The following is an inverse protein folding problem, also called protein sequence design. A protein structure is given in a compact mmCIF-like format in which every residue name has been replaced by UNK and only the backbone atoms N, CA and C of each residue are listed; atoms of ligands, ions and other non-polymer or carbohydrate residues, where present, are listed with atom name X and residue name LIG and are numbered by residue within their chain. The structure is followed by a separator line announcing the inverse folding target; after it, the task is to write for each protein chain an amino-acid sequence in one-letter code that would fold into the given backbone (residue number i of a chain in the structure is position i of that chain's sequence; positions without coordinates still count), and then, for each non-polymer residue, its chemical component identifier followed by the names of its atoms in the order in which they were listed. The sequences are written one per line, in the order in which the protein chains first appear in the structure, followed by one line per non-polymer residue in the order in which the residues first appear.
data_IF_818438814371
#
_entry.id   IF_818438814371
#
_cell.length_a   1.000
_cell.length_b   1.000
_cell.length_c   1.000
_cell.angle_alpha   90.00
_cell.angle_beta   90.00
_cell.angle_gamma   90.00
#
_symmetry.space_group_name_H-M   'P 1'
#
loop_
_entity.id
_entity.type
_entity.pdbx_description
1 polymer ?
#
# COMPACT_ATOMS: atom_id res chain seq x y z
N UNK A 1 1.42 17.55 -11.94
CA UNK A 1 1.92 18.96 -12.49
C UNK A 1 2.73 18.26 -12.24
N UNK A 2 4.06 18.67 -12.90
CA UNK A 2 5.37 18.62 -13.05
C UNK A 2 5.81 19.98 -12.77
N UNK A 3 6.86 19.94 -11.24
CA UNK A 3 7.47 20.87 -10.80
C UNK A 3 8.92 21.28 -11.87
N UNK A 4 9.10 22.93 -11.69
CA UNK A 4 10.25 23.19 -12.37
C UNK A 4 11.52 22.30 -11.83
N UNK A 5 12.32 22.44 -13.15
CA UNK A 5 13.42 21.61 -12.25
C UNK A 5 14.23 22.17 -11.02
N UNK A 6 14.85 23.19 -11.17
CA UNK A 6 15.15 23.81 -9.45
C UNK A 6 14.77 23.62 -8.51
N UNK A 7 13.01 23.29 -7.87
CA UNK A 7 12.50 22.70 -7.06
C UNK A 7 13.34 21.53 -7.16
N UNK A 8 13.02 20.10 -8.16
CA UNK A 8 13.54 19.10 -8.11
C UNK A 8 15.02 18.91 -7.36
N UNK A 9 15.94 19.80 -8.05
CA UNK A 9 17.56 19.75 -7.44
C UNK A 9 17.72 20.01 -6.04
N UNK A 10 16.50 21.21 -5.35
CA UNK A 10 16.27 21.49 -4.50
C UNK A 10 15.96 20.41 -3.02
N UNK A 11 15.13 19.41 -3.75
CA UNK A 11 14.67 18.74 -2.96
C UNK A 11 15.52 17.46 -2.65
N UNK A 12 16.62 17.61 -3.17
CA UNK A 12 17.47 16.82 -2.36
C UNK A 12 18.80 17.66 -1.85
N UNK A 13 18.20 18.51 -1.12
CA UNK A 13 18.74 19.10 -0.15
C UNK A 13 17.70 19.51 1.21
N UNK A 14 17.05 19.71 1.03
CA UNK A 14 15.94 20.10 1.63
C UNK A 14 14.43 19.71 1.24
N UNK A 15 13.17 19.54 2.21
CA UNK A 15 11.89 19.45 1.67
C UNK A 15 11.06 20.45 1.24
N UNK A 16 10.46 20.02 0.19
CA UNK A 16 9.91 21.53 -0.49
C UNK A 16 8.35 21.37 -1.10
N UNK A 17 7.76 21.98 -0.16
CA UNK A 17 6.24 22.12 0.13
C UNK A 17 5.86 22.83 -0.33
N UNK A 18 5.01 22.07 -1.33
CA UNK A 18 4.24 21.89 -2.53
C UNK A 18 2.77 22.51 -2.25
N UNK A 19 1.70 21.82 -1.30
CA UNK A 19 0.49 21.78 -1.35
C UNK A 19 0.26 21.54 0.05
N UNK A 20 -0.61 22.13 0.63
CA UNK A 20 -2.06 21.67 1.95
C UNK A 20 -3.38 21.64 1.70
N UNK A 21 -3.79 20.66 2.07
CA UNK A 21 -5.28 20.66 2.32
C UNK A 21 -5.49 20.12 3.36
N UNK A 22 -7.07 20.20 3.60
CA UNK A 22 -7.93 19.54 4.25
C UNK A 22 -9.11 18.26 3.47
N UNK A 23 -9.30 17.43 4.29
CA UNK A 23 -9.89 16.45 3.34
C UNK A 23 -11.39 16.09 4.47
N UNK A 24 -12.54 15.39 4.00
CA UNK A 24 -14.03 14.91 4.84
C UNK A 24 -12.56 13.86 5.72
N UNK A 25 -12.08 13.25 5.42
CA UNK A 25 -11.01 12.28 5.85
C UNK A 25 -10.02 12.33 6.90
N UNK A 26 -9.38 13.64 6.75
CA UNK A 26 -7.82 14.11 6.87
C UNK A 26 -7.68 15.62 7.05
N UNK A 27 -7.56 15.77 8.22
CA UNK A 27 -7.60 17.01 8.53
C UNK A 27 -6.69 18.15 7.89
N UNK A 28 -5.47 17.41 7.88
CA UNK A 28 -4.18 17.46 7.28
C UNK A 28 -3.32 16.94 6.50
N UNK A 29 -3.50 17.13 5.37
CA UNK A 29 -2.54 16.38 3.75
C UNK A 29 -2.17 17.41 3.06
N UNK A 30 -0.41 17.00 3.62
CA UNK A 30 0.65 18.14 3.18
C UNK A 30 1.67 16.60 2.23
N UNK A 31 1.30 17.72 0.88
CA UNK A 31 2.40 17.22 -0.62
C UNK A 31 3.76 17.90 -0.49
N UNK A 32 4.57 17.35 -0.29
CA UNK A 32 6.31 17.33 -0.34
C UNK A 32 6.82 17.13 -1.52
N UNK A 33 7.77 17.69 -1.67
CA UNK A 33 8.94 17.28 -2.91
C UNK A 33 9.73 17.46 -1.92
N UNK A 34 10.75 15.65 -2.13
CA UNK A 34 11.80 14.95 -1.36
C UNK A 34 12.23 14.13 -2.18
N UNK A 35 13.83 14.45 -1.96
CA UNK A 35 14.76 13.98 -2.98
C UNK A 35 13.98 13.55 -4.42
N UNK A 36 13.56 13.79 -5.05
CA UNK A 36 12.89 14.20 -6.35
C UNK A 36 11.62 13.70 -6.76
N UNK A 37 11.04 12.91 -5.53
CA UNK A 37 9.73 12.21 -5.24
C UNK A 37 8.87 13.40 -4.53
N UNK A 38 7.42 13.08 -5.30
CA UNK A 38 6.41 13.48 -4.33
C UNK A 38 5.84 12.37 -3.02
N UNK A 39 5.85 12.91 -2.22
CA UNK A 39 5.75 12.16 -0.07
C UNK A 39 3.94 13.03 -0.23
N UNK A 40 3.33 12.24 0.57
CA UNK A 40 1.70 12.34 1.22
C UNK A 40 2.40 12.43 2.69
N UNK A 41 1.76 13.37 3.53
CA UNK A 41 1.70 13.13 4.64
C UNK A 41 0.73 13.52 5.50
N UNK A 42 0.36 13.26 6.34
CA UNK A 42 -0.87 13.59 7.38
C UNK A 42 0.12 14.10 8.73
N UNK A 43 -0.71 14.50 9.76
CA UNK A 43 0.10 14.62 11.45
C UNK A 43 1.50 13.80 11.52
N UNK A 44 0.94 12.52 11.29
CA UNK A 44 1.51 11.52 12.09
C UNK A 44 1.70 10.42 11.09
N UNK A 45 1.45 10.62 9.86
CA UNK A 45 1.95 9.64 9.06
C UNK A 45 2.69 9.61 7.53
N UNK A 46 3.17 9.08 6.92
CA UNK A 46 3.79 8.81 5.73
C UNK A 46 2.63 8.25 4.98
N UNK A 47 1.52 8.60 3.59
CA UNK A 47 0.78 7.52 3.36
C UNK A 47 1.40 7.32 2.30
N UNK A 48 2.16 7.95 1.26
CA UNK A 48 2.68 7.80 0.49
C UNK A 48 4.29 8.60 -0.10
N UNK A 49 5.13 7.66 -0.84
CA UNK A 49 6.54 7.98 -0.79
C UNK A 49 7.17 7.51 -2.46
N UNK A 50 6.46 7.29 -3.32
CA UNK A 50 6.85 7.21 -4.74
C UNK A 50 7.42 5.85 -4.45
N UNK A 51 8.71 5.87 -5.10
CA UNK A 51 9.37 4.75 -4.81
C UNK A 51 10.58 4.88 -3.90
N UNK A 52 10.11 5.52 -2.89
CA UNK A 52 11.07 5.48 -1.53
C UNK A 52 10.05 4.83 -0.66
N UNK A 53 9.18 4.55 -0.56
CA UNK A 53 7.98 4.27 0.37
C UNK A 53 8.49 2.62 0.78
N UNK A 54 9.35 3.05 1.59
CA UNK A 54 10.05 1.32 2.03
C UNK A 54 9.61 -0.08 2.59
N UNK A 55 8.22 -0.08 3.18
CA UNK A 55 7.69 -1.06 3.26
C UNK A 55 7.47 -2.11 2.49
N UNK A 56 6.62 -1.49 1.22
CA UNK A 56 6.78 -2.80 0.46
C UNK A 56 7.72 -2.81 -0.48
N UNK A 57 8.51 -2.06 -1.08
CA UNK A 57 9.50 -2.06 -1.12
C UNK A 57 10.45 -2.97 -0.73
N UNK A 58 10.83 -3.01 0.85
CA UNK A 58 11.46 -3.86 1.53
C UNK A 58 10.83 -5.49 1.07
N UNK A 59 9.12 -5.52 0.96
CA UNK A 59 8.74 -6.93 0.79
C UNK A 59 9.02 -7.24 -0.10
N UNK A 60 8.94 -6.73 -1.52
CA UNK A 60 8.78 -7.73 -2.64
C UNK A 60 10.29 -7.44 -2.82
N UNK A 61 10.95 -7.10 -2.86
CA UNK A 61 12.09 -7.98 -2.60
C UNK A 61 12.48 -9.17 -2.16
N UNK A 62 11.78 -9.21 -1.79
CA UNK A 62 11.65 -11.14 -0.56
C UNK A 62 10.70 -11.77 -1.14
N UNK A 63 10.17 -11.40 -1.98
CA UNK A 63 9.09 -12.43 -3.01
C UNK A 63 9.76 -12.15 -4.64
N UNK A 64 9.42 -13.45 -4.59
CA UNK A 64 10.10 -14.12 -6.29
C UNK A 64 8.73 -13.81 -7.02
N UNK A 65 8.60 -12.59 -7.30
CA UNK A 65 7.84 -11.65 -8.17
C UNK A 65 7.80 -12.46 -10.03
N UNK A 66 8.88 -12.85 -10.27
CA UNK A 66 8.76 -13.45 -11.66
C UNK A 66 8.48 -14.97 -11.30
N UNK A 67 8.61 -15.35 -10.52
CA UNK A 67 7.78 -17.20 -10.11
C UNK A 67 6.37 -17.34 -10.48
N UNK A 68 5.68 -15.70 -9.74
CA UNK A 68 4.68 -15.55 -9.78
C UNK A 68 3.52 -15.03 -10.86
N UNK A 69 2.39 -15.76 -11.24
CA UNK A 69 1.93 -15.54 -12.25
C UNK A 69 0.73 -14.17 -11.97
N UNK A 70 1.05 -13.30 -12.26
CA UNK A 70 0.40 -12.03 -11.87
C UNK A 70 -0.13 -11.10 -12.69
N UNK A 71 -1.29 -10.51 -12.75
CA UNK A 71 -2.13 -9.92 -14.08
C UNK A 71 -2.66 -8.51 -13.31
N UNK A 72 -3.49 -9.04 -12.26
CA UNK A 72 -4.38 -8.06 -11.19
C UNK A 72 -4.28 -7.99 -10.11
N UNK A 73 -4.28 -6.69 -10.23
CA UNK A 73 -3.48 -6.17 -8.64
C UNK A 73 -4.52 -5.03 -7.95
N UNK A 74 -5.38 -5.57 -6.87
CA UNK A 74 -5.96 -4.70 -5.52
C UNK A 74 -5.40 -3.76 -5.09
N UNK A 75 -5.34 -2.66 -5.01
CA UNK A 75 -4.84 -1.94 -3.93
C UNK A 75 -6.19 -1.46 -3.36
N UNK A 76 -5.84 -1.66 -2.01
CA UNK A 76 -6.50 -1.23 -1.01
C UNK A 76 -5.95 0.19 0.10
N UNK A 77 -6.25 1.23 -0.09
CA UNK A 77 -5.34 2.44 -0.13
C UNK A 77 -4.48 2.82 -0.78
N UNK A 78 -4.96 3.75 -2.04
CA UNK A 78 -4.16 4.02 -3.05
C UNK A 78 -2.79 5.06 -2.26
N UNK A 79 -3.65 6.16 -1.64
CA UNK A 79 -2.73 7.08 -1.54
C UNK A 79 -1.78 8.26 -2.76
N UNK A 80 -0.70 8.06 -3.13
CA UNK A 80 0.01 9.14 -4.11
C UNK A 80 0.36 8.08 -5.26
N UNK A 81 0.07 6.91 -5.17
CA UNK A 81 0.41 5.77 -5.86
C UNK A 81 1.67 4.58 -5.96
N UNK A 82 2.08 4.73 -4.20
CA UNK A 82 3.57 4.11 -4.26
C UNK A 82 3.79 2.89 -4.66
N UNK A 83 2.50 1.91 -4.62
CA UNK A 83 3.08 0.56 -5.21
C UNK A 83 3.09 0.26 -6.59
N UNK A 84 2.15 0.53 -7.45
CA UNK A 84 2.08 0.13 -8.63
C UNK A 84 3.43 1.67 -9.54
N UNK A 85 4.06 2.36 -8.55
CA UNK A 85 5.16 2.87 -9.21
C UNK A 85 6.54 2.15 -9.10
N UNK A 86 6.56 1.73 -7.42
CA UNK A 86 7.83 0.81 -7.12
C UNK A 86 7.99 -0.38 -7.96
N UNK A 87 6.74 -0.93 -8.37
CA UNK A 87 6.68 -1.98 -8.87
C UNK A 87 7.62 -2.01 -10.25
N UNK A 88 6.54 -0.95 -10.98
CA UNK A 88 7.04 -0.56 -12.51
C UNK A 88 8.68 -0.41 -12.58
N UNK A 89 9.41 0.80 -11.34
CA UNK A 89 10.44 0.72 -11.53
C UNK A 89 11.83 0.56 -10.86
N UNK A 90 11.25 0.11 -9.89
CA UNK A 90 12.58 -1.13 -8.94
C UNK A 90 11.90 -2.54 -9.38
N UNK A 91 11.20 -3.01 -9.90
CA UNK A 91 11.04 -4.29 -10.22
C UNK A 91 10.67 -4.95 -11.60
N UNK A 92 10.16 -3.76 -12.58
CA UNK A 92 10.04 -3.94 -14.00
C UNK A 92 8.77 -4.72 -14.11
N UNK A 93 7.97 -4.02 -13.29
CA UNK A 93 6.62 -5.66 -13.43
C UNK A 93 5.48 -4.14 -13.69
N UNK A 94 4.65 -4.58 -14.65
CA UNK A 94 3.42 -3.88 -15.22
C UNK A 94 2.15 -5.18 -14.96
N UNK A 95 1.05 -4.48 -14.18
CA UNK A 95 -0.04 -5.12 -14.25
C UNK A 95 -1.51 -4.08 -13.87
N UNK A 96 -1.80 -5.06 -14.46
CA UNK A 96 -3.49 -3.97 -14.07
C UNK A 96 -3.97 -4.06 -12.60
N UNK A 97 -4.37 -2.27 -12.33
CA UNK A 97 -4.72 -2.25 -11.02
C UNK A 97 -6.26 -1.77 -10.89
N UNK A 98 -6.32 -2.55 -9.97
CA UNK A 98 -7.63 -1.84 -9.23
C UNK A 98 -7.43 -1.00 -7.84
N UNK A 99 -7.64 0.28 -7.56
CA UNK A 99 -7.19 1.06 -6.71
C UNK A 99 -8.56 1.75 -6.05
N UNK A 100 -8.38 1.57 -4.96
CA UNK A 100 -9.81 1.74 -3.79
C UNK A 100 -9.20 2.81 -2.94
N UNK A 101 -9.87 3.94 -2.98
CA UNK A 101 -9.80 4.99 -1.84
C UNK A 101 -10.72 5.66 -1.60
N UNK A 102 -10.54 5.96 -0.30
CA UNK A 102 -11.94 6.24 0.44
C UNK A 102 -11.75 8.04 0.53
N UNK A 103 -10.81 8.57 0.52
CA UNK A 103 -10.46 9.93 0.37
C UNK A 103 -10.66 10.86 -1.07
N UNK A 104 -11.89 11.39 -1.40
CA UNK A 104 -11.54 12.28 -2.68
C UNK A 104 -10.32 12.89 -3.01
N UNK A 105 -9.95 13.60 -2.49
CA UNK A 105 -8.85 14.48 -2.48
C UNK A 105 -7.56 13.70 -2.36
N UNK A 106 -7.12 12.88 -1.92
CA UNK A 106 -5.94 11.73 -2.06
C UNK A 106 -5.98 11.53 -3.30
N UNK A 107 -7.45 11.23 -4.04
CA UNK A 107 -7.47 10.71 -5.42
C UNK A 107 -6.72 11.82 -6.28
N UNK A 108 -7.00 13.01 -5.98
CA UNK A 108 -7.35 14.34 -6.84
C UNK A 108 -5.92 14.58 -6.29
N UNK A 109 -5.07 14.90 -5.38
CA UNK A 109 -3.49 14.94 -5.16
C UNK A 109 -2.73 13.92 -5.98
N UNK A 110 -3.24 12.60 -6.18
CA UNK A 110 -2.60 11.14 -6.91
C UNK A 110 -2.80 11.86 -8.14
N UNK A 111 -3.85 12.21 -8.90
CA UNK A 111 -3.96 12.14 -10.62
C UNK A 111 -2.97 13.68 -10.92
N UNK A 112 -3.19 14.49 -9.80
CA UNK A 112 -2.32 15.92 -10.39
C UNK A 112 -0.61 15.72 -10.02
N UNK A 113 -0.31 14.74 -9.48
CA UNK A 113 1.07 14.98 -9.17
C UNK A 113 2.01 13.28 -9.69
N UNK A 114 1.61 12.45 -9.58
CA UNK A 114 1.78 10.90 -9.86
C UNK A 114 1.64 10.02 -10.53
N UNK A 115 -0.15 9.72 -10.70
CA UNK A 115 -0.76 8.94 -11.78
C UNK A 115 -0.05 8.92 -13.12
N UNK A 116 0.34 10.42 -13.37
CA UNK A 116 0.95 10.78 -15.40
C UNK A 116 2.76 10.06 -15.25
N UNK A 117 2.77 9.42 -14.23
CA UNK A 117 4.45 8.71 -13.91
C UNK A 117 4.32 7.07 -13.95
N UNK A 118 2.92 6.58 -13.63
CA UNK A 118 2.48 5.24 -13.90
C UNK A 118 2.48 4.93 -15.20
N UNK A 119 2.90 4.04 -15.82
CA UNK A 119 2.28 3.30 -17.02
C UNK A 119 1.09 2.72 -16.97
N UNK A 120 1.34 1.50 -15.81
CA UNK A 120 0.06 0.63 -16.37
C UNK A 120 -1.36 1.02 -16.10
N UNK A 121 -2.54 0.45 -17.00
CA UNK A 121 -3.67 0.79 -16.18
C UNK A 121 -4.03 0.75 -14.82
N UNK A 122 -4.87 1.54 -14.66
CA UNK A 122 -5.29 1.80 -12.79
C UNK A 122 -6.94 2.70 -12.99
N UNK A 123 -7.62 1.25 -12.93
CA UNK A 123 -8.97 1.36 -12.11
C UNK A 123 -9.24 2.10 -11.01
N UNK A 124 -10.20 3.20 -11.02
CA UNK A 124 -10.30 3.84 -9.35
C UNK A 124 -11.81 3.74 -8.97
N UNK A 125 -12.14 2.94 -8.03
CA UNK A 125 -12.86 2.96 -7.16
C UNK A 125 -12.22 4.21 -5.48
N UNK A 126 -13.72 5.15 -6.23
CA UNK A 126 -13.73 6.05 -5.05
C UNK A 126 -14.84 5.51 -3.61
N UNK A 127 -14.46 4.25 -3.07
CA UNK A 127 -14.81 3.84 -2.31
C UNK A 127 -14.30 3.38 -0.82
N UNK A 128 -15.06 2.84 0.39
CA UNK A 128 -14.49 2.55 1.48
C UNK A 128 -14.49 1.24 1.16
N UNK A 129 -13.02 0.77 1.76
CA UNK A 129 -12.09 -0.72 0.87
C UNK A 129 -12.70 -1.64 1.78
N UNK A 130 -13.47 -1.88 3.36
CA UNK A 130 -14.54 -2.73 3.71
C UNK A 130 -15.46 -2.96 2.48
N UNK A 131 -16.12 -1.66 2.61
CA UNK A 131 -17.63 -2.04 1.53
C UNK A 131 -16.64 -2.48 0.12
N UNK A 132 -16.04 -1.91 -0.37
CA UNK A 132 -15.59 -2.46 -1.44
C UNK A 132 -15.46 -4.14 -1.46
N UNK A 133 -14.61 -4.98 -0.23
CA UNK A 133 -14.17 -6.16 -0.56
C UNK A 133 -15.89 -6.70 0.27
N UNK A 134 -16.48 -6.09 0.85
CA UNK A 134 -18.15 -7.04 0.89
C UNK A 134 -18.55 -7.07 -0.23
N UNK A 135 -18.68 -6.13 -1.15
CA UNK A 135 -19.69 -6.39 -2.12
C UNK A 135 -19.28 -6.68 -3.93
N UNK A 136 -18.00 -7.18 -4.11
CA UNK A 136 -16.98 -6.74 -5.31
C UNK A 136 -17.14 -8.94 -5.09
N UNK A 137 -17.13 -9.11 -6.67
CA UNK A 137 -17.18 -10.44 -6.96
C UNK A 137 -16.39 -10.45 -7.44
N UNK A 138 -14.73 -9.50 -8.13
CA UNK A 138 -14.04 -9.64 -9.01
C UNK A 138 -12.74 -10.46 -7.35
N UNK A 139 -11.93 -10.75 -8.68
CA UNK A 139 -10.72 -11.83 -8.13
C UNK A 139 -9.24 -11.56 -8.79
N UNK A 140 -8.20 -11.28 -7.99
CA UNK A 140 -7.34 -10.64 -7.95
C UNK A 140 -5.94 -11.68 -7.84
N UNK A 141 -4.82 -11.55 -8.68
CA UNK A 141 -3.68 -12.52 -8.20
C UNK A 141 -2.60 -11.75 -7.12
N UNK A 142 -2.89 -10.65 -7.01
CA UNK A 142 -2.12 -9.94 -5.58
C UNK A 142 -3.00 -8.83 -5.13
N UNK A 143 -3.27 -8.81 -3.98
CA UNK A 143 -4.16 -7.96 -3.10
C UNK A 143 -3.04 -7.30 -1.84
N UNK A 144 -2.99 -5.77 -2.45
CA UNK A 144 -1.93 -5.51 -1.44
C UNK A 144 -2.87 -4.29 -0.60
N UNK A 145 -3.14 -4.69 0.95
CA UNK A 145 -4.03 -3.91 2.21
C UNK A 145 -2.83 -2.87 2.70
N UNK A 146 -3.05 -1.64 2.52
CA UNK A 146 -2.49 -0.41 2.48
C UNK A 146 -3.25 0.77 3.41
N UNK A 147 -4.43 0.30 3.78
CA UNK A 147 -5.51 1.01 4.56
C UNK A 147 -4.99 1.86 6.03
N UNK A 148 -4.82 2.93 6.22
CA UNK A 148 -4.60 3.97 7.27
C UNK A 148 -5.36 5.07 7.32
N UNK A 149 -5.88 4.83 8.97
CA UNK A 149 -6.25 6.70 9.02
C UNK A 149 -5.78 7.25 10.05
N UNK A 150 -5.02 8.17 9.50
CA UNK A 150 -3.45 8.91 10.08
C UNK A 150 -2.48 7.90 10.60
N UNK A 151 -2.16 7.81 11.52
CA UNK A 151 -1.22 6.21 12.08
C UNK A 151 -1.60 4.81 12.28
N UNK A 152 -3.14 4.44 12.36
CA UNK A 152 -4.37 3.74 12.68
C UNK A 152 -4.65 2.85 11.38
N UNK A 153 -4.72 1.87 11.89
CA UNK A 153 -5.61 0.70 10.90
C UNK A 153 -7.44 0.51 11.78
N UNK A 154 -7.78 1.19 11.09
CA UNK A 154 -9.58 0.69 11.65
C UNK A 154 -10.02 -0.49 11.99
N UNK A 155 -10.50 -0.74 13.15
CA UNK A 155 -10.60 -1.79 13.62
C UNK A 155 -11.16 -3.10 13.10
N UNK A 156 -12.13 -2.75 12.01
CA UNK A 156 -12.86 -3.19 11.22
C UNK A 156 -12.28 -4.29 9.94
N UNK A 157 -11.14 -3.76 9.94
CA UNK A 157 -10.30 -4.40 8.73
C UNK A 157 -9.59 -5.77 9.48
N UNK A 158 -9.15 -5.66 11.11
CA UNK A 158 -9.01 -6.83 11.69
C UNK A 158 -9.99 -7.91 11.98
N UNK A 159 -11.03 -7.79 11.69
CA UNK A 159 -12.21 -8.59 12.05
C UNK A 159 -12.34 -9.70 11.01
N UNK A 160 -12.29 -11.05 11.20
CA UNK A 160 -12.16 -12.10 10.50
C UNK A 160 -13.15 -12.13 9.00
N UNK A 161 -14.04 -11.52 9.69
CA UNK A 161 -15.41 -11.18 8.28
C UNK A 161 -14.18 -10.64 7.26
N UNK A 162 -13.92 -9.14 7.14
CA UNK A 162 -12.85 -8.96 6.63
C UNK A 162 -11.82 -9.95 5.93
N UNK A 163 -11.23 -10.45 6.70
CA UNK A 163 -10.32 -11.61 6.21
C UNK A 163 -10.56 -12.43 5.62
N UNK A 164 -11.29 -12.98 5.74
CA UNK A 164 -12.29 -13.75 4.79
C UNK A 164 -12.63 -12.80 3.46
N UNK A 165 -13.45 -12.26 3.45
CA UNK A 165 -13.47 -11.19 2.17
C UNK A 165 -12.14 -11.18 1.17
N UNK A 166 -11.30 -11.13 2.31
CA UNK A 166 -10.18 -10.92 0.93
C UNK A 166 -9.45 -12.09 0.70
N UNK A 167 -9.49 -13.28 1.70
CA UNK A 167 -9.56 -14.49 1.23
C UNK A 167 -10.53 -15.35 -0.42
N UNK A 168 -11.41 -14.56 -0.01
CA UNK A 168 -12.40 -14.56 -1.26
C UNK A 168 -12.03 -13.94 -2.88
N UNK A 169 -11.43 -12.80 -2.37
CA UNK A 169 -10.71 -12.07 -3.26
C UNK A 169 -9.45 -12.46 -4.62
N UNK A 170 -8.99 -13.56 -3.57
CA UNK A 170 -7.87 -13.98 -4.06
C UNK A 170 -8.16 -15.05 -5.76
N UNK A 171 -7.19 -14.97 -6.51
CA UNK A 171 -7.52 -16.12 -7.25
C UNK A 171 -6.57 -17.45 -6.82
N UNK A 172 -6.96 -19.00 -6.96
CA UNK A 172 -5.99 -19.44 -6.66
C UNK A 172 -4.41 -19.19 -6.84
N UNK A 173 -3.89 -19.23 -6.11
CA UNK A 173 -2.19 -19.04 -5.49
C UNK A 173 -2.09 -17.54 -5.64
N UNK A 174 -3.50 -16.84 -5.86
CA UNK A 174 -2.75 -15.48 -5.20
C UNK A 174 -2.22 -15.21 -4.32
N UNK A 175 -1.65 -13.78 -3.93
CA UNK A 175 -0.88 -13.65 -2.74
C UNK A 175 -1.53 -12.24 -2.47
N UNK A 176 -1.41 -11.99 -0.75
CA UNK A 176 -1.96 -11.11 0.21
C UNK A 176 -0.65 -10.40 0.95
N UNK A 177 -0.24 -9.27 0.42
CA UNK A 177 0.30 -8.60 1.36
C UNK A 177 -0.77 -7.16 2.25
N UNK A 178 -0.52 -7.66 3.64
CA UNK A 178 -0.88 -7.16 4.56
C UNK A 178 -0.41 -6.11 5.51
N UNK A 179 -0.60 -5.29 5.76
CA UNK A 179 0.32 -3.77 6.31
C UNK A 179 -0.03 -3.80 7.37
N UNK A 180 1.35 -3.54 8.27
CA UNK A 180 0.82 -3.54 9.85
C UNK A 180 1.98 -2.65 10.29
N UNK A 181 1.38 -1.51 11.14
CA UNK A 181 2.78 -0.83 11.74
C UNK A 181 3.32 -1.20 13.21
N UNK A 182 4.32 -1.52 13.21
CA UNK A 182 5.40 -2.04 14.63
C UNK A 182 6.45 -1.15 14.91
N UNK A 183 6.28 0.38 14.94
CA UNK A 183 7.13 1.47 14.79
C UNK A 183 7.28 1.28 16.28
N UNK A 184 6.20 0.93 17.00
CA UNK A 184 6.38 1.52 18.85
C UNK A 184 6.37 -0.16 19.07
N UNK A 185 6.50 -0.68 20.16
CA UNK A 185 6.47 -2.13 21.13
C UNK A 185 5.22 -2.21 21.31
N UNK A 186 4.38 -1.05 21.25
CA UNK A 186 2.59 -2.01 21.82
C UNK A 186 2.22 -2.55 20.30
N UNK A 187 2.57 -1.63 19.08
CA UNK A 187 2.18 -1.38 17.79
C UNK A 187 3.15 -3.00 17.35
N UNK A 188 3.87 -3.47 17.65
CA UNK A 188 4.52 -4.64 17.66
C UNK A 188 3.84 -6.00 18.42
N UNK A 189 3.50 -5.52 19.26
CA UNK A 189 2.63 -6.53 19.76
C UNK A 189 1.21 -6.72 19.38
N UNK A 190 0.20 -5.29 18.99
CA UNK A 190 -0.54 -5.28 18.48
C UNK A 190 -0.56 -6.21 16.82
N UNK A 191 0.25 -6.03 16.31
CA UNK A 191 0.78 -6.99 15.33
C UNK A 191 0.82 -8.27 15.42
N UNK A 192 1.45 -8.28 16.17
CA UNK A 192 1.85 -10.23 16.70
C UNK A 192 0.16 -10.41 17.22
N UNK A 193 -0.53 -10.56 17.89
CA UNK A 193 -0.91 -10.81 18.53
C UNK A 193 -2.50 -10.96 17.13
N UNK A 194 -2.78 -10.13 16.65
CA UNK A 194 -3.38 -9.58 15.13
C UNK A 194 -3.26 -11.33 14.52
N UNK A 195 -1.52 -11.20 13.86
CA UNK A 195 -1.44 -12.39 13.42
C UNK A 195 -1.61 -13.77 14.29
N UNK A 196 -1.41 -13.79 14.94
CA UNK A 196 -1.62 -15.23 15.89
C UNK A 196 -2.77 -15.45 16.11
N UNK A 197 -3.91 -14.65 16.39
CA UNK A 197 -4.98 -15.05 16.61
C UNK A 197 -6.30 -14.58 15.53
N UNK A 198 -6.15 -13.86 14.73
CA UNK A 198 -6.85 -13.71 13.46
C UNK A 198 -6.31 -14.02 12.21
N UNK A 199 -4.97 -13.76 11.77
CA UNK A 199 -4.52 -13.40 10.58
C UNK A 199 -4.10 -15.09 10.14
N UNK A 200 -3.80 -15.90 11.15
CA UNK A 200 -3.11 -17.34 11.14
C UNK A 200 -4.14 -18.25 10.85
N UNK A 201 -5.41 -17.98 11.29
CA UNK A 201 -6.46 -18.58 11.58
C UNK A 201 -7.60 -18.95 9.88
N UNK A 202 -7.15 -17.48 9.18
CA UNK A 202 -7.77 -17.53 8.38
C UNK A 202 -6.51 -18.04 7.12
N UNK A 203 -5.78 -17.67 7.01
CA UNK A 203 -4.52 -17.71 6.13
C UNK A 203 -3.19 -18.77 6.90
N UNK A 204 -3.60 -20.51 7.21
CA UNK A 204 -3.36 -21.06 7.76
C UNK A 204 -1.80 -21.08 7.30
N UNK A 205 -1.29 -21.00 6.13
CA UNK A 205 0.10 -21.15 5.32
C UNK A 205 0.60 -19.90 5.40
N UNK A 206 0.11 -18.88 6.11
CA UNK A 206 0.40 -17.28 6.60
C UNK A 206 2.15 -16.92 7.29
N UNK A 207 2.82 -16.25 6.80
CA UNK A 207 4.06 -15.39 7.68
C UNK A 207 3.79 -13.93 7.16
N UNK A 208 5.16 -13.04 7.70
CA UNK A 208 4.96 -11.97 7.98
C UNK A 208 6.59 -11.92 7.67
N UNK A 209 6.85 -10.75 6.90
CA UNK A 209 8.11 -10.00 6.64
C UNK A 209 8.27 -9.15 7.84
N UNK A 210 9.00 -8.53 8.64
CA UNK A 210 9.94 -7.56 9.56
C UNK A 210 10.72 -6.54 8.36
N UNK A 211 10.01 -5.41 8.26
CA UNK A 211 10.55 -4.48 7.36
C UNK A 211 10.55 -3.16 8.13
N UNK A 212 11.19 -3.25 8.83
CA UNK A 212 11.92 -1.82 9.86
C UNK A 212 10.93 -0.77 10.23
N UNK A 213 10.03 -1.21 11.17
CA UNK A 213 8.81 -0.47 11.32
C UNK A 213 7.12 -0.93 11.10
N UNK A 214 7.32 -1.95 10.13
CA UNK A 214 6.17 -2.48 9.25
C UNK A 214 6.39 -4.29 9.49
N UNK A 215 5.38 -4.88 9.80
CA UNK A 215 5.16 -5.96 9.78
C UNK A 215 4.17 -6.36 7.67
N UNK A 216 5.02 -6.59 6.77
CA UNK A 216 3.94 -7.11 5.98
C UNK A 216 3.51 -9.17 5.94
N UNK A 217 2.24 -9.21 6.51
CA UNK A 217 1.52 -10.24 6.70
C UNK A 217 1.34 -10.62 5.49
N UNK A 218 1.68 -12.26 5.08
CA UNK A 218 1.56 -12.56 4.12
C UNK A 218 0.65 -13.88 3.88
N UNK A 219 -0.28 -14.35 2.96
CA UNK A 219 -1.20 -15.09 3.37
C UNK A 219 -0.45 -16.85 2.81
N UNK A 220 0.64 -16.54 2.69
CA UNK A 220 1.51 -17.38 2.38
C UNK A 220 2.89 -17.65 1.69
N UNK A 221 3.79 -18.35 2.50
CA UNK A 221 5.29 -18.13 2.57
C UNK A 221 6.08 -18.98 1.18
N UNK A 222 5.46 -19.62 0.83
CA UNK A 222 6.09 -20.30 -0.32
C UNK A 222 6.76 -19.85 -1.71
N UNK A 223 6.42 -17.86 -1.49
CA UNK A 223 6.40 -17.29 -2.21
C UNK A 223 7.50 -16.38 -2.03
N UNK A 224 8.35 -16.59 -1.29
CA UNK A 224 9.65 -15.81 -0.44
C UNK A 224 10.71 -16.63 -1.39
N UNK A 225 11.75 -15.81 -1.89
CA UNK A 225 13.18 -15.84 -2.41
C UNK A 225 13.91 -17.10 -1.25
N UNK A 226 14.43 -18.44 -1.86
CA UNK A 226 14.97 -18.86 -1.43
C UNK A 226 16.05 -18.67 -1.40
N UNK A 227 16.85 -17.91 -0.04
CA UNK A 227 17.97 -17.50 0.00
C UNK A 227 19.05 -18.81 -0.50
N UNK A 228 19.56 -19.08 -1.89
CA UNK A 228 20.59 -20.16 -1.62
C UNK A 228 22.22 -19.98 -0.88
#
# INVERSE_FOLDING_TARGET
MKQPLWRHLLSYVKDVDIETIESPYNPFLHVILKRGQYQLVTENAIYSYGNLYDNFSKAFKQIDLDRLKINDVLILGFGLGSIPLMLETLFDKKYYYTAVEIDPDVLQLANKYTVGDIKSSIEFHLSDAYTFAEYTEEKFDMICMDVFLDNTIPIEFEEEDFLINLKNMLNPNGILLFNKLTFHDKDKQAAENFFKNHFKHIFTEGGYLDVDGNYILLNRIDILNIKK
#
